data_IF_330174041248
#
_entry.id   IF_330174041248
#
_cell.length_a   1.000
_cell.length_b   1.000
_cell.length_c   1.000
_cell.angle_alpha   90.00
_cell.angle_beta   90.00
_cell.angle_gamma   90.00
#
_symmetry.space_group_name_H-M   'P 1'
#
loop_
_entity.id
_entity.type
_entity.pdbx_description
1 polymer ?
#
# COMPACT_ATOMS: atom_id res chain seq x y z
N UNK A 1 15.83 -34.37 2.93
CA UNK A 1 16.20 -34.27 1.39
C UNK A 1 16.32 -32.54 1.38
N UNK A 2 18.01 -31.92 1.33
CA UNK A 2 18.06 -30.64 1.23
C UNK A 2 17.57 -29.94 0.28
N UNK A 3 16.30 -28.77 0.83
CA UNK A 3 15.90 -28.43 -0.81
C UNK A 3 17.00 -27.12 -1.31
N UNK A 4 17.28 -27.08 -2.80
CA UNK A 4 17.83 -26.69 -3.83
C UNK A 4 17.72 -25.06 -3.17
N UNK A 5 18.92 -24.59 -2.75
CA UNK A 5 18.88 -23.26 -2.70
C UNK A 5 18.13 -22.30 -3.70
N UNK A 6 17.33 -21.32 -3.60
CA UNK A 6 16.80 -20.29 -4.48
C UNK A 6 18.45 -19.61 -5.68
N UNK A 7 18.56 -20.07 -6.46
CA UNK A 7 19.41 -19.99 -7.83
C UNK A 7 18.96 -19.11 -8.30
N UNK A 8 19.25 -17.32 -8.21
CA UNK A 8 19.01 -16.38 -9.28
C UNK A 8 19.59 -16.71 -10.56
N UNK A 9 19.15 -17.47 -11.32
CA UNK A 9 19.78 -17.91 -12.58
C UNK A 9 19.86 -16.80 -13.93
N UNK A 10 20.14 -16.02 -14.11
CA UNK A 10 20.35 -14.78 -14.65
C UNK A 10 21.12 -15.32 -16.05
N UNK A 11 21.14 -16.25 -16.67
CA UNK A 11 21.63 -16.81 -18.13
C UNK A 11 20.95 -18.16 -18.39
N UNK A 12 19.37 -18.36 -17.74
CA UNK A 12 18.89 -19.17 -18.67
C UNK A 12 17.50 -18.00 -19.11
N UNK A 13 16.59 -18.67 -20.29
CA UNK A 13 15.86 -17.85 -20.81
C UNK A 13 14.32 -18.20 -19.85
N UNK A 14 13.50 -17.52 -19.24
CA UNK A 14 12.25 -17.75 -18.86
C UNK A 14 11.58 -18.43 -19.50
N UNK A 15 11.20 -17.49 -21.08
CA UNK A 15 10.00 -17.99 -21.58
C UNK A 15 10.34 -19.69 -22.12
N UNK A 16 11.46 -20.19 -22.19
CA UNK A 16 11.57 -21.47 -22.71
C UNK A 16 11.55 -22.20 -21.34
N UNK A 17 11.91 -22.05 -20.04
CA UNK A 17 11.16 -22.70 -18.77
C UNK A 17 9.72 -22.74 -17.97
N UNK A 18 8.91 -21.35 -18.58
CA UNK A 18 8.25 -21.44 -18.03
C UNK A 18 7.06 -20.39 -19.21
N UNK A 19 5.67 -21.36 -19.10
CA UNK A 19 4.98 -21.03 -20.06
C UNK A 19 4.27 -20.39 -19.87
N UNK A 20 3.85 -18.48 -20.04
CA UNK A 20 3.08 -17.94 -19.16
C UNK A 20 1.70 -17.60 -19.97
N UNK A 21 0.58 -17.46 -19.15
CA UNK A 21 -1.04 -17.70 -19.36
C UNK A 21 -1.18 -16.48 -19.01
N UNK A 22 -2.75 -16.53 -18.74
CA UNK A 22 -3.72 -15.07 -18.59
C UNK A 22 -2.69 -14.30 -16.82
N UNK A 23 -3.37 -12.74 -17.35
CA UNK A 23 -2.90 -11.85 -16.25
C UNK A 23 -3.96 -12.08 -15.39
N UNK A 24 -3.54 -12.23 -14.08
CA UNK A 24 -4.22 -12.70 -12.69
C UNK A 24 -3.79 -11.15 -11.39
N UNK A 25 -3.01 -10.54 -12.08
CA UNK A 25 -2.98 -9.21 -11.03
C UNK A 25 -1.72 -8.21 -12.02
N UNK A 26 -1.81 -7.09 -11.08
CA UNK A 26 -0.58 -5.97 -10.67
C UNK A 26 -0.36 -6.35 -9.63
N UNK A 27 1.05 -6.21 -9.79
CA UNK A 27 1.84 -6.00 -8.45
C UNK A 27 2.44 -4.67 -8.03
N UNK A 28 3.48 -4.47 -6.73
CA UNK A 28 3.43 -3.03 -6.83
C UNK A 28 4.91 -2.76 -7.49
N UNK A 29 5.72 -3.24 -8.56
CA UNK A 29 6.41 -3.02 -9.66
C UNK A 29 6.14 -4.01 -11.12
N UNK A 30 5.16 -4.52 -10.87
CA UNK A 30 4.66 -4.82 -12.24
C UNK A 30 3.46 -5.91 -12.46
N UNK A 31 3.49 -6.32 -13.51
CA UNK A 31 2.47 -7.51 -13.47
C UNK A 31 2.58 -8.80 -13.61
N UNK A 32 1.57 -9.56 -12.50
CA UNK A 32 1.73 -10.82 -12.59
C UNK A 32 0.30 -11.61 -13.53
N UNK A 33 0.99 -12.77 -13.42
CA UNK A 33 0.30 -13.80 -14.65
C UNK A 33 0.42 -15.35 -13.78
N UNK A 34 -0.57 -15.89 -14.13
CA UNK A 34 -0.19 -17.81 -14.08
C UNK A 34 0.76 -17.91 -15.07
N UNK A 35 0.95 -19.09 -14.62
CA UNK A 35 2.15 -19.59 -15.35
C UNK A 35 1.93 -21.17 -15.55
N UNK A 36 3.05 -21.84 -15.90
CA UNK A 36 3.54 -23.02 -15.73
C UNK A 36 4.81 -23.69 -16.10
N UNK A 37 5.39 -24.02 -14.84
CA UNK A 37 6.69 -24.56 -14.74
C UNK A 37 6.62 -26.01 -16.21
N UNK A 38 7.35 -25.33 -17.28
CA UNK A 38 7.23 -26.64 -18.37
C UNK A 38 7.81 -28.04 -17.69
N UNK A 39 9.19 -27.97 -16.67
CA UNK A 39 9.81 -29.28 -16.53
C UNK A 39 8.68 -30.03 -15.73
N UNK A 40 8.42 -29.18 -14.89
CA UNK A 40 7.66 -29.44 -13.39
C UNK A 40 5.93 -29.95 -14.12
N UNK A 41 5.63 -29.13 -14.89
CA UNK A 41 4.06 -28.87 -14.70
C UNK A 41 2.98 -28.35 -13.94
N UNK A 42 4.08 -27.60 -12.95
CA UNK A 42 3.20 -26.90 -12.13
C UNK A 42 2.32 -25.92 -12.39
N UNK A 43 2.10 -25.38 -11.85
CA UNK A 43 1.09 -24.03 -11.95
C UNK A 43 2.02 -23.20 -11.27
N UNK A 44 2.22 -21.84 -11.61
CA UNK A 44 3.44 -20.76 -10.60
C UNK A 44 2.83 -19.33 -11.22
N UNK A 45 2.62 -18.66 -10.01
CA UNK A 45 2.39 -17.21 -10.41
C UNK A 45 3.80 -16.79 -10.96
N UNK A 46 3.71 -15.66 -12.05
CA UNK A 46 4.60 -15.13 -12.92
C UNK A 46 4.94 -13.61 -12.49
N UNK A 47 5.72 -12.91 -11.91
CA UNK A 47 5.41 -11.60 -11.78
C UNK A 47 6.80 -11.24 -12.35
N UNK A 48 6.21 -9.98 -13.66
CA UNK A 48 7.09 -9.42 -14.34
C UNK A 48 6.95 -8.12 -13.93
N UNK A 49 8.90 -7.65 -13.96
CA UNK A 49 9.35 -6.33 -13.20
C UNK A 49 9.95 -5.47 -14.94
N UNK A 50 9.73 -4.56 -15.52
CA UNK A 50 10.43 -3.96 -16.22
C UNK A 50 11.71 -2.41 -15.78
N UNK A 51 12.76 -3.68 -15.39
CA UNK A 51 13.69 -3.10 -14.42
C UNK A 51 13.98 -1.49 -15.18
N UNK A 52 13.78 -1.27 -16.70
CA UNK A 52 13.92 0.31 -17.04
C UNK A 52 12.77 1.35 -16.65
N UNK A 53 11.37 0.91 -16.87
CA UNK A 53 10.65 1.56 -16.08
C UNK A 53 10.66 1.75 -14.46
N UNK A 54 11.61 0.88 -13.98
CA UNK A 54 11.41 0.58 -12.31
C UNK A 54 13.21 1.11 -12.01
N UNK A 55 13.36 1.99 -12.82
CA UNK A 55 15.10 2.41 -12.54
C UNK A 55 15.18 2.91 -11.03
N UNK A 56 14.29 3.52 -10.41
CA UNK A 56 14.41 4.39 -9.05
C UNK A 56 13.97 3.04 -8.04
N UNK A 57 13.32 1.92 -8.38
CA UNK A 57 13.35 0.83 -7.31
C UNK A 57 13.94 -0.40 -7.22
N UNK A 58 15.09 -0.49 -8.66
CA UNK A 58 15.81 -1.76 -8.03
C UNK A 58 15.98 -2.02 -6.28
N UNK A 59 16.71 -1.34 -5.64
CA UNK A 59 16.81 -1.58 -4.05
C UNK A 59 15.64 -2.45 -3.74
N UNK A 60 15.07 -1.49 -3.62
CA UNK A 60 13.22 -2.48 -3.34
C UNK A 60 12.95 -3.57 -3.84
N UNK A 61 13.23 -3.39 -5.04
CA UNK A 61 12.87 -4.75 -5.68
C UNK A 61 13.90 -5.82 -5.20
N UNK A 62 15.21 -5.70 -5.06
CA UNK A 62 16.31 -6.62 -4.61
C UNK A 62 15.89 -7.20 -3.39
N UNK A 63 15.79 -6.11 -2.43
CA UNK A 63 15.50 -6.45 -1.04
C UNK A 63 14.07 -6.96 -0.49
N UNK A 64 12.84 -7.04 -1.72
CA UNK A 64 11.56 -8.13 -1.56
C UNK A 64 12.56 -9.64 -1.81
N UNK A 65 13.14 -9.40 -3.21
CA UNK A 65 13.27 -10.84 -3.24
C UNK A 65 14.04 -11.54 -2.28
N UNK A 66 15.12 -10.92 -1.64
CA UNK A 66 15.94 -11.20 -0.70
C UNK A 66 15.49 -11.73 0.44
N UNK A 67 14.33 -11.07 1.00
CA UNK A 67 13.33 -11.21 1.98
C UNK A 67 12.65 -12.53 1.56
N UNK A 68 12.02 -12.41 0.35
CA UNK A 68 11.22 -13.55 0.18
C UNK A 68 12.23 -15.10 -0.08
N UNK A 69 13.40 -15.12 -0.46
CA UNK A 69 14.22 -15.88 -0.66
C UNK A 69 14.23 -16.53 0.74
N UNK A 70 14.57 -15.97 1.50
CA UNK A 70 14.91 -16.51 2.84
C UNK A 70 13.48 -16.89 3.80
N UNK A 71 12.22 -16.69 3.01
CA UNK A 71 11.14 -17.01 3.89
C UNK A 71 11.07 -18.84 3.92
N UNK A 72 10.84 -19.67 4.51
CA UNK A 72 10.13 -20.75 4.32
C UNK A 72 9.11 -21.37 5.50
N UNK A 73 7.81 -21.12 5.48
CA UNK A 73 6.81 -21.30 6.01
C UNK A 73 5.82 -21.53 4.97
N UNK A 74 4.70 -22.54 5.63
CA UNK A 74 3.22 -23.01 4.95
C UNK A 74 2.42 -21.72 5.17
N UNK A 75 2.64 -20.63 5.61
CA UNK A 75 1.74 -19.42 5.67
C UNK A 75 2.37 -17.91 5.45
N UNK A 76 3.50 -17.94 4.35
CA UNK A 76 3.79 -17.15 3.36
C UNK A 76 4.11 -18.09 2.41
N UNK A 77 3.95 -17.26 1.07
CA UNK A 77 3.81 -17.48 -0.13
C UNK A 77 5.41 -17.93 -0.63
N UNK A 78 5.68 -19.31 -1.35
CA UNK A 78 6.60 -19.46 -1.80
C UNK A 78 7.35 -18.62 -2.49
N UNK A 79 8.51 -18.26 -2.86
CA UNK A 79 9.45 -18.01 -4.00
C UNK A 79 10.58 -19.28 -4.37
N UNK A 80 10.06 -19.31 -6.10
CA UNK A 80 10.91 -20.24 -6.63
C UNK A 80 12.47 -19.87 -7.43
N UNK A 81 12.55 -18.58 -7.72
CA UNK A 81 13.68 -18.05 -8.20
C UNK A 81 13.06 -16.65 -9.08
N UNK A 82 14.53 -16.11 -9.69
CA UNK A 82 14.31 -14.93 -10.46
C UNK A 82 14.82 -15.34 -11.81
N UNK A 83 14.42 -14.59 -12.82
CA UNK A 83 15.50 -14.71 -14.38
C UNK A 83 14.88 -13.50 -14.87
N UNK A 84 16.18 -13.33 -15.27
CA UNK A 84 16.56 -11.66 -16.32
C UNK A 84 16.18 -12.36 -17.91
N UNK A 85 15.56 -11.40 -18.48
CA UNK A 85 14.84 -11.13 -19.89
C UNK A 85 14.94 -10.29 -20.57
N UNK A 86 16.44 -9.62 -21.34
CA UNK A 86 16.48 -7.86 -21.62
C UNK A 86 16.15 -7.31 -20.70
N UNK A 87 15.33 -6.10 -20.47
CA UNK A 87 14.91 -5.72 -19.18
C UNK A 87 13.70 -5.87 -18.16
N UNK A 88 13.78 -7.32 -18.55
CA UNK A 88 12.47 -7.83 -17.45
C UNK A 88 12.91 -8.83 -16.81
N UNK A 89 12.84 -8.48 -14.99
CA UNK A 89 12.91 -9.11 -14.21
C UNK A 89 11.32 -10.28 -14.18
N UNK A 90 12.04 -11.86 -14.04
CA UNK A 90 10.44 -12.56 -13.87
C UNK A 90 10.87 -13.21 -12.63
N UNK A 91 10.07 -12.97 -11.82
CA UNK A 91 9.95 -13.42 -10.17
C UNK A 91 8.79 -14.64 -10.40
N UNK A 92 9.40 -16.20 -10.16
CA UNK A 92 8.43 -17.21 -9.97
C UNK A 92 8.32 -17.41 -8.76
N UNK A 93 6.74 -17.87 -8.27
CA UNK A 93 6.31 -18.09 -6.85
C UNK A 93 4.96 -18.96 -6.87
N UNK A 94 4.81 -18.99 -6.10
CA UNK A 94 3.75 -20.10 -5.62
C UNK A 94 2.28 -19.81 -5.73
N UNK A 95 1.81 -20.51 -6.84
CA UNK A 95 0.06 -20.17 -7.08
C UNK A 95 -1.29 -20.34 -6.34
N UNK A 96 -2.00 -19.16 -6.15
CA UNK A 96 -2.48 -19.30 -5.32
C UNK A 96 -4.19 -19.14 -6.11
N UNK A 97 -5.00 -20.22 -5.97
CA UNK A 97 -5.63 -19.91 -6.95
C UNK A 97 -7.14 -19.73 -6.43
N UNK A 98 -7.31 -19.60 -5.16
CA UNK A 98 -8.77 -19.31 -4.38
C UNK A 98 -8.75 -17.57 -4.29
N UNK A 99 -8.00 -16.83 -5.11
CA UNK A 99 -8.10 -15.64 -4.88
C UNK A 99 -7.56 -14.67 -3.32
N UNK A 100 -7.35 -13.56 -3.49
CA UNK A 100 -7.32 -12.86 -2.25
C UNK A 100 -8.34 -12.71 -1.27
N UNK A 101 -8.29 -12.31 0.36
CA UNK A 101 -9.28 -12.41 1.09
C UNK A 101 -9.87 -11.30 0.47
N UNK A 102 -9.65 -10.19 -0.08
CA UNK A 102 -10.07 -8.97 -1.01
C UNK A 102 -11.12 -9.46 -1.80
N UNK A 103 -11.02 -10.34 -2.82
CA UNK A 103 -11.57 -11.07 -3.97
C UNK A 103 -13.30 -11.69 -3.14
N UNK A 104 -12.20 -12.27 -2.20
CA UNK A 104 -13.46 -12.99 -1.36
C UNK A 104 -14.64 -12.14 -0.98
N UNK A 105 -14.62 -10.53 -0.58
CA UNK A 105 -15.64 -9.92 -0.02
C UNK A 105 -16.40 -9.37 -0.83
N UNK A 106 -15.92 -9.64 -2.31
CA UNK A 106 -16.89 -8.83 -3.47
C UNK A 106 -17.91 -9.69 -3.48
N UNK A 107 -18.63 -10.98 -3.04
CA UNK A 107 -19.79 -11.24 -3.16
C UNK A 107 -20.79 -11.03 -2.10
N UNK A 108 -19.73 -10.23 -0.98
CA UNK A 108 -20.61 -10.18 0.30
C UNK A 108 -19.87 -10.22 1.38
N UNK A 109 -20.74 -10.02 2.67
CA UNK A 109 -19.69 -9.81 3.91
C UNK A 109 -19.55 -11.62 4.40
N UNK A 110 -18.40 -11.51 5.45
CA UNK A 110 -17.72 -12.59 6.21
C UNK A 110 -18.27 -12.79 7.18
N UNK A 111 -18.65 -13.97 7.40
CA UNK A 111 -19.23 -14.43 9.05
C UNK A 111 -17.97 -14.76 9.43
N UNK A 112 -18.24 -14.24 11.19
CA UNK A 112 -17.29 -14.08 12.38
C UNK A 112 -16.37 -15.47 12.36
N UNK A 113 -16.99 -16.82 12.12
CA UNK A 113 -15.82 -18.12 11.87
C UNK A 113 -15.09 -17.97 11.00
N UNK A 114 -15.56 -17.28 9.39
CA UNK A 114 -14.78 -16.95 8.03
C UNK A 114 -13.77 -16.09 8.89
N UNK A 115 -13.81 -15.08 9.30
CA UNK A 115 -13.08 -13.95 9.80
C UNK A 115 -11.83 -14.16 10.72
N UNK A 116 -12.50 -15.04 11.67
CA UNK A 116 -11.38 -15.40 12.50
C UNK A 116 -10.46 -16.50 12.19
N UNK A 117 -10.74 -17.38 11.29
CA UNK A 117 -10.09 -18.40 10.86
C UNK A 117 -8.95 -18.04 9.77
N UNK A 118 -9.50 -17.04 9.22
CA UNK A 118 -8.38 -15.73 8.19
C UNK A 118 -7.71 -15.29 8.96
N UNK A 119 -7.87 -14.94 10.14
CA UNK A 119 -7.18 -13.99 10.92
C UNK A 119 -6.08 -14.97 11.74
N UNK A 120 -6.40 -16.16 11.89
CA UNK A 120 -5.19 -16.85 12.60
C UNK A 120 -4.55 -17.43 11.46
N UNK A 121 -4.45 -17.23 10.46
CA UNK A 121 -3.93 -17.65 9.43
C UNK A 121 -2.78 -16.72 9.43
N UNK A 122 -2.87 -15.39 8.97
CA UNK A 122 -2.51 -14.08 9.17
C UNK A 122 -1.40 -14.02 10.21
N UNK A 123 -2.29 -14.45 11.48
CA UNK A 123 -1.21 -14.29 12.76
C UNK A 123 -0.26 -15.03 12.93
N UNK A 124 -0.59 -16.71 12.43
CA UNK A 124 1.30 -17.77 12.47
C UNK A 124 1.83 -17.53 10.72
N UNK A 125 1.28 -16.65 10.31
CA UNK A 125 2.32 -15.81 8.85
C UNK A 125 3.35 -14.91 9.48
N UNK A 126 2.70 -14.25 10.40
CA UNK A 126 3.29 -12.82 11.40
C UNK A 126 4.33 -13.09 12.25
N UNK A 127 3.11 -14.14 12.93
CA UNK A 127 4.37 -14.69 14.29
C UNK A 127 5.82 -15.47 13.70
N UNK A 128 5.73 -16.41 12.65
CA UNK A 128 6.68 -16.92 12.08
C UNK A 128 7.76 -15.51 11.32
N UNK A 129 6.94 -14.55 10.85
CA UNK A 129 7.87 -13.36 10.67
C UNK A 129 8.88 -12.61 11.50
N UNK A 130 8.16 -12.36 12.29
CA UNK A 130 8.48 -11.58 13.56
C UNK A 130 10.09 -12.03 14.62
N UNK A 131 9.48 -13.69 14.54
CA UNK A 131 10.53 -14.66 14.75
C UNK A 131 11.74 -14.41 14.42
N UNK A 132 11.67 -14.65 12.43
CA UNK A 132 12.58 -14.05 11.82
C UNK A 132 13.38 -12.86 11.79
N UNK A 133 12.72 -11.72 12.58
CA UNK A 133 13.11 -10.26 12.24
C UNK A 133 12.58 -9.70 11.09
N UNK A 134 11.83 -10.09 10.39
CA UNK A 134 10.93 -9.35 9.79
C UNK A 134 9.64 -8.88 9.95
N UNK A 135 9.71 -7.77 8.73
CA UNK A 135 8.54 -6.97 8.83
C UNK A 135 7.52 -6.60 7.91
N UNK A 136 6.50 -7.43 7.70
CA UNK A 136 5.45 -7.36 6.25
C UNK A 136 5.36 -6.19 6.05
N UNK A 137 5.20 -5.28 6.70
CA UNK A 137 4.92 -3.57 5.87
C UNK A 137 3.23 -3.37 5.42
N UNK A 138 3.04 -4.25 4.73
CA UNK A 138 1.54 -4.43 3.79
C UNK A 138 0.56 -5.57 4.44
N UNK A 139 -0.01 -5.53 4.97
CA UNK A 139 -1.07 -6.37 5.84
C UNK A 139 -2.36 -5.65 5.85
N UNK A 140 -3.13 -6.36 4.61
CA UNK A 140 -3.93 -5.97 3.54
C UNK A 140 -4.96 -7.40 3.54
N UNK A 141 -6.77 -6.74 3.22
CA UNK A 141 -6.69 -8.33 2.72
C UNK A 141 -6.31 -8.82 1.03
N UNK A 142 -6.03 -7.45 0.32
CA UNK A 142 -5.65 -7.77 -0.74
C UNK A 142 -3.82 -8.58 -1.04
N UNK A 143 -3.14 -8.80 0.14
CA UNK A 143 -2.27 -9.31 0.30
C UNK A 143 -2.41 -10.71 0.85
N UNK A 144 -3.38 -11.15 1.48
CA UNK A 144 -3.48 -12.62 2.05
C UNK A 144 -4.79 -13.65 1.29
N UNK A 145 -3.36 -14.17 0.43
CA UNK A 145 -4.07 -15.22 -0.60
C UNK A 145 -4.35 -16.64 -0.04
N UNK A 146 -5.41 -17.22 -0.98
CA UNK A 146 -5.84 -18.25 -0.41
C UNK A 146 -5.42 -19.52 -1.63
N UNK A 147 -4.98 -20.56 -1.37
CA UNK A 147 -4.90 -21.76 -2.36
C UNK A 147 -6.86 -22.62 -2.30
N UNK A 148 -6.86 -23.05 -3.48
CA UNK A 148 -8.27 -23.62 -3.95
C UNK A 148 -8.82 -24.19 -2.93
N UNK A 149 -7.65 -25.06 -1.75
CA UNK A 149 -8.02 -26.00 -1.00
C UNK A 149 -8.48 -25.31 0.67
N UNK A 150 -8.23 -23.70 0.93
CA UNK A 150 -8.53 -22.62 1.86
C UNK A 150 -7.35 -22.65 2.82
N UNK A 151 -6.28 -22.67 2.04
CA UNK A 151 -5.12 -22.72 2.67
C UNK A 151 -4.60 -20.93 2.24
N UNK A 152 -4.26 -20.42 3.70
CA UNK A 152 -4.09 -18.80 3.59
C UNK A 152 -2.50 -18.39 3.81
N UNK A 153 -2.10 -17.94 3.10
CA UNK A 153 -0.48 -16.96 3.02
C UNK A 153 -0.70 -16.07 2.90
N UNK A 154 -0.18 -15.28 3.41
CA UNK A 154 1.08 -13.75 2.98
C UNK A 154 1.48 -13.50 2.07
N UNK A 155 1.29 -12.84 0.87
CA UNK A 155 1.81 -12.16 -0.09
C UNK A 155 2.05 -11.07 -0.22
N UNK A 156 3.37 -10.53 -1.40
CA UNK A 156 3.45 -9.27 -1.55
C UNK A 156 4.02 -8.73 -0.15
N UNK A 157 5.16 -8.55 0.04
CA UNK A 157 5.69 -7.79 1.32
C UNK A 157 5.88 -6.52 0.81
N UNK A 158 4.98 -5.50 1.02
CA UNK A 158 5.66 -3.91 1.18
C UNK A 158 7.19 -3.91 1.84
N UNK A 159 8.08 -3.38 0.73
CA UNK A 159 9.17 -3.63 1.15
C UNK A 159 9.86 -3.53 2.14
N UNK A 160 9.79 -5.00 2.38
CA UNK A 160 10.31 -5.45 3.92
C UNK A 160 11.23 -5.11 4.10
N UNK A 161 11.66 -3.95 5.07
CA UNK A 161 12.87 -4.22 5.73
C UNK A 161 13.16 -5.24 6.87
N UNK A 162 14.47 -5.83 6.79
CA UNK A 162 15.13 -6.86 7.94
C UNK A 162 15.34 -5.38 8.44
N UNK A 163 15.01 -5.34 10.07
CA UNK A 163 15.22 -4.78 11.11
C UNK A 163 17.05 -4.68 11.62
N UNK A 164 17.65 -4.01 10.53
CA UNK A 164 18.65 -3.71 10.83
C UNK A 164 19.09 -2.66 10.88
N UNK A 165 19.82 -2.13 12.03
CA UNK A 165 19.91 -0.98 12.92
C UNK A 165 20.36 0.32 12.05
N UNK A 166 20.59 0.16 11.14
CA UNK A 166 21.49 1.00 9.75
C UNK A 166 20.42 1.86 9.28
N UNK A 167 19.06 0.79 8.76
CA UNK A 167 18.36 2.13 7.85
C UNK A 167 16.53 2.37 8.47
N UNK A 168 16.81 3.23 9.52
CA UNK A 168 15.89 3.56 9.92
C UNK A 168 15.63 5.11 9.38
N UNK A 169 16.43 5.49 8.17
CA UNK A 169 16.79 6.58 7.47
C UNK A 169 16.17 6.88 5.73
N UNK A 170 15.16 5.61 5.11
CA UNK A 170 14.46 6.31 3.76
C UNK A 170 13.14 6.86 4.55
N UNK A 171 13.24 8.29 4.08
CA UNK A 171 11.81 9.04 4.07
C UNK A 171 10.92 8.54 2.38
N UNK A 172 10.71 7.38 2.24
CA UNK A 172 9.64 7.19 1.19
C UNK A 172 8.52 6.57 2.06
N UNK A 173 7.50 7.26 1.80
CA UNK A 173 6.15 6.96 1.73
C UNK A 173 5.96 5.49 0.80
N UNK A 174 6.30 4.30 1.53
CA UNK A 174 5.56 2.83 0.98
C UNK A 174 4.52 2.48 1.32
N UNK A 175 3.11 2.52 0.89
CA UNK A 175 1.77 1.82 1.61
C UNK A 175 0.41 2.88 1.46
N UNK A 176 0.00 1.95 1.29
CA UNK A 176 -1.52 2.38 1.31
C UNK A 176 -2.04 2.97 2.76
N UNK A 177 -2.18 4.42 3.04
CA UNK A 177 -2.17 4.92 4.28
C UNK A 177 -2.90 4.25 5.25
N UNK A 178 -4.29 3.69 4.63
CA UNK A 178 -5.87 3.01 5.59
C UNK A 178 -5.51 2.12 6.71
N UNK A 179 -3.70 1.69 6.15
CA UNK A 179 -3.55 0.62 6.77
C UNK A 179 -2.78 0.91 8.05
N UNK A 180 -1.87 1.57 7.32
CA UNK A 180 -0.33 2.00 7.80
C UNK A 180 -0.50 2.80 9.69
N UNK A 181 0.40 2.26 10.90
CA UNK A 181 0.49 2.34 11.85
C UNK A 181 0.72 4.16 12.02
N UNK A 182 0.13 4.64 13.40
CA UNK A 182 0.83 6.04 13.26
C UNK A 182 2.20 6.18 13.64
N UNK A 183 2.97 5.76 14.09
CA UNK A 183 4.53 5.64 13.77
C UNK A 183 5.00 5.59 13.03
N UNK A 184 4.28 4.89 11.83
CA UNK A 184 4.95 4.46 10.44
C UNK A 184 4.66 5.73 9.58
N UNK A 185 3.36 6.51 10.24
CA UNK A 185 3.27 7.92 8.93
C UNK A 185 4.03 8.79 9.82
N UNK A 186 4.45 9.28 10.97
CA UNK A 186 5.51 9.74 11.78
C UNK A 186 6.64 9.56 11.44
N UNK A 187 7.21 8.28 10.54
CA UNK A 187 8.84 8.00 10.11
C UNK A 187 8.96 7.92 11.33
N UNK A 188 8.80 7.61 12.87
CA UNK A 188 9.65 7.19 14.04
C UNK A 188 9.99 6.18 13.71
N UNK A 189 10.89 5.54 14.72
CA UNK A 189 11.33 4.16 14.87
C UNK A 189 10.05 2.96 14.99
N UNK A 190 9.39 2.04 14.21
CA UNK A 190 8.86 1.68 14.17
C UNK A 190 9.49 -0.41 14.31
N UNK A 191 8.39 -1.41 15.15
CA UNK A 191 9.00 -2.45 14.89
C UNK A 191 7.66 -3.34 14.33
N UNK A 192 8.22 -4.83 14.14
CA UNK A 192 6.72 -6.04 14.27
C UNK A 192 5.49 -5.33 14.88
N UNK A 193 5.08 -4.67 15.44
CA UNK A 193 3.63 -4.38 16.28
C UNK A 193 3.08 -3.29 15.17
N UNK A 194 3.78 -2.72 14.21
CA UNK A 194 3.17 -1.93 12.99
C UNK A 194 2.67 -3.24 12.18
N UNK A 195 2.82 -4.11 11.96
CA UNK A 195 1.97 -5.25 11.30
C UNK A 195 0.93 -5.09 12.44
N UNK A 196 0.71 -5.72 13.70
CA UNK A 196 -0.29 -5.77 14.84
C UNK A 196 -1.23 -4.51 14.56
N UNK A 197 -0.84 -3.45 13.98
CA UNK A 197 -2.16 -2.00 13.55
C UNK A 197 -2.67 -2.69 12.26
N UNK A 198 -1.95 -2.67 11.06
CA UNK A 198 -2.35 -2.86 10.20
C UNK A 198 -3.48 -4.49 9.83
N UNK A 199 -3.22 -5.80 10.87
CA UNK A 199 -3.61 -6.67 11.28
C UNK A 199 -4.87 -5.92 11.92
N UNK A 200 -4.96 -5.09 12.93
CA UNK A 200 -6.06 -4.58 13.32
C UNK A 200 -7.33 -3.99 12.03
N UNK A 201 -6.75 -3.36 10.95
CA UNK A 201 -7.35 -2.47 10.52
C UNK A 201 -8.10 -3.48 9.22
N UNK A 202 -7.13 -4.58 8.87
CA UNK A 202 -7.97 -5.46 8.31
C UNK A 202 -8.52 -6.39 8.82
N UNK A 203 -8.87 -6.71 10.17
CA UNK A 203 -10.02 -7.32 10.55
C UNK A 203 -11.33 -6.54 10.45
N UNK A 204 -10.92 -5.05 10.49
CA UNK A 204 -12.32 -4.14 10.39
C UNK A 204 -12.75 -4.19 8.88
N UNK A 205 -11.71 -4.69 7.80
CA UNK A 205 -11.38 -4.55 6.15
C UNK A 205 -12.46 -5.83 6.32
N UNK A 206 -12.06 -7.19 6.75
CA UNK A 206 -13.17 -8.21 6.64
C UNK A 206 -14.75 -8.26 7.15
N UNK A 207 -14.78 -7.78 8.49
CA UNK A 207 -15.77 -7.49 8.42
C UNK A 207 -16.89 -6.39 8.08
N UNK A 208 -16.35 -5.57 7.39
CA UNK A 208 -16.74 -4.05 6.72
C UNK A 208 -16.83 -3.96 5.15
N UNK A 209 -16.12 -5.07 4.27
CA UNK A 209 -15.67 -5.06 2.97
C UNK A 209 -14.49 -4.34 2.60
N UNK A 210 -14.50 -2.58 3.72
CA UNK A 210 -13.39 -1.92 3.61
C UNK A 210 -12.77 -1.53 4.67
N UNK A 211 -11.26 -0.84 4.53
CA UNK A 211 -11.00 0.04 5.90
C UNK A 211 -11.41 1.28 6.30
N UNK A 212 -11.37 1.36 7.56
CA UNK A 212 -12.14 3.08 8.22
C UNK A 212 -11.31 4.32 6.99
N UNK A 213 -12.09 4.96 6.64
CA UNK A 213 -11.80 6.13 5.90
C UNK A 213 -11.78 6.08 4.71
N UNK A 214 -11.90 4.68 4.47
CA UNK A 214 -11.76 4.25 2.55
C UNK A 214 -12.45 5.33 2.11
N UNK A 215 -13.64 6.17 1.99
CA UNK A 215 -14.15 7.39 1.61
C UNK A 215 -13.42 8.60 1.45
N UNK A 216 -12.49 8.65 2.29
CA UNK A 216 -11.28 9.92 2.43
C UNK A 216 -10.26 10.02 1.71
N UNK A 217 -9.68 11.05 1.01
CA UNK A 217 -8.29 11.45 0.00
C UNK A 217 -7.59 10.86 1.25
N UNK A 218 -6.29 10.05 -0.06
CA UNK A 218 -5.11 9.31 0.89
C UNK A 218 -4.73 10.26 1.88
N UNK A 219 -4.16 11.58 1.55
CA UNK A 219 -3.72 12.13 2.10
C UNK A 219 -4.30 12.94 3.28
N UNK A 220 -5.31 13.38 3.50
CA UNK A 220 -6.44 13.32 4.52
C UNK A 220 -5.99 12.27 5.67
N UNK A 221 -5.73 11.09 5.18
CA UNK A 221 -5.80 9.93 6.07
C UNK A 221 -4.65 9.95 6.90
N UNK A 222 -3.52 10.15 5.86
CA UNK A 222 -2.02 10.48 6.45
C UNK A 222 -1.80 11.39 7.80
N UNK A 223 -2.85 12.10 7.91
CA UNK A 223 -3.03 13.33 9.19
C UNK A 223 -3.79 12.92 9.65
N UNK A 224 -4.87 12.29 10.14
CA UNK A 224 -5.92 11.72 10.74
C UNK A 224 -5.72 10.63 12.07
N UNK A 225 -5.10 9.69 10.75
CA UNK A 225 -4.60 8.66 11.89
C UNK A 225 -3.29 8.47 13.44
N UNK A 226 -2.58 9.60 12.88
CA UNK A 226 -1.68 9.89 13.60
C UNK A 226 -2.58 10.92 14.99
N UNK A 227 -3.29 11.68 14.68
CA UNK A 227 -4.18 12.95 15.56
C UNK A 227 -5.02 11.74 15.82
N UNK A 228 -5.93 11.32 15.29
CA UNK A 228 -7.06 11.19 16.02
C UNK A 228 -7.15 9.94 17.00
N UNK A 229 -8.01 9.59 17.11
CA UNK A 229 -8.35 7.95 18.37
C UNK A 229 -8.29 7.10 17.08
N UNK A 230 -8.03 5.72 17.93
CA UNK A 230 -8.07 5.10 16.84
C UNK A 230 -9.69 4.12 16.46
N UNK A 231 -9.42 3.77 15.63
CA UNK A 231 -10.65 3.21 14.87
C UNK A 231 -11.21 1.84 15.46
N UNK A 232 -13.04 2.22 15.52
CA UNK A 232 -13.47 0.98 16.53
C UNK A 232 -13.93 -0.03 15.49
N UNK A 233 -14.47 -1.09 15.98
CA UNK A 233 -15.31 -2.03 15.05
C UNK A 233 -16.97 -1.70 15.39
N UNK A 234 -17.47 -0.68 15.09
CA UNK A 234 -18.94 -0.22 15.09
C UNK A 234 -19.87 -1.25 14.54
N UNK A 235 -21.08 -1.50 15.42
CA UNK A 235 -21.89 -2.06 14.46
C UNK A 235 -22.06 -3.47 15.62
N UNK A 236 -23.28 -4.78 14.59
CA UNK A 236 -23.77 -5.92 15.25
C UNK A 236 -22.53 -6.94 15.15
N UNK A 237 -21.78 -6.68 16.09
CA UNK A 237 -20.61 -8.04 15.73
C UNK A 237 -20.04 -8.24 17.22
N UNK A 238 -19.86 -9.82 17.63
CA UNK A 238 -19.69 -9.97 18.77
C UNK A 238 -18.63 -8.92 19.65
N UNK A 239 -18.43 -8.90 21.05
CA UNK A 239 -17.64 -8.85 21.61
C UNK A 239 -16.31 -8.83 21.69
N UNK A 240 -15.91 -10.29 21.74
CA UNK A 240 -14.71 -10.81 21.52
C UNK A 240 -13.89 -10.24 20.38
N UNK A 241 -14.82 -10.18 19.15
CA UNK A 241 -14.65 -9.28 17.58
C UNK A 241 -13.70 -8.03 18.15
N UNK A 242 -14.84 -7.34 18.42
CA UNK A 242 -14.48 -6.06 18.97
C UNK A 242 -13.35 -5.64 20.03
N UNK A 243 -13.28 -6.78 20.64
CA UNK A 243 -12.07 -7.02 21.59
C UNK A 243 -10.63 -6.93 20.91
N UNK A 244 -10.95 -8.00 20.06
CA UNK A 244 -9.77 -8.19 19.15
C UNK A 244 -9.03 -7.01 18.69
N UNK A 245 -9.97 -6.30 17.67
CA UNK A 245 -9.79 -5.09 17.42
C UNK A 245 -8.96 -4.14 17.83
N UNK A 246 -9.68 -3.54 18.99
CA UNK A 246 -9.08 -2.30 20.12
C UNK A 246 -7.73 -2.65 20.58
N UNK A 247 -7.48 -4.10 20.85
CA UNK A 247 -5.92 -4.43 21.37
C UNK A 247 -5.29 -4.38 20.42
N UNK A 248 -5.36 -4.55 18.74
CA UNK A 248 -4.45 -4.75 17.73
C UNK A 248 -4.05 -3.13 17.36
N UNK A 249 -5.51 -2.35 17.61
CA UNK A 249 -5.17 -0.85 17.80
C UNK A 249 -4.97 0.12 18.41
N UNK A 250 -4.01 0.40 19.42
CA UNK A 250 -3.53 0.71 20.31
C UNK A 250 -2.21 1.87 20.02
N UNK A 251 -2.94 3.06 20.08
CA UNK A 251 -1.46 3.86 19.45
C UNK A 251 -0.55 3.94 20.20
N UNK A 252 -0.50 3.32 21.39
CA UNK A 252 1.08 2.79 22.08
C UNK A 252 1.28 1.63 21.10
N UNK A 253 2.50 1.39 20.54
CA UNK A 253 2.96 -0.01 19.90
C UNK A 253 3.40 -0.91 21.01
N UNK A 254 3.92 -0.42 22.43
CA UNK A 254 4.06 -1.46 23.25
C UNK A 254 2.98 -2.04 23.86
N UNK A 255 2.22 -1.43 23.85
CA UNK A 255 0.72 -2.10 24.73
C UNK A 255 -0.20 -2.78 23.27
N UNK A 256 0.59 -3.12 22.47
CA UNK A 256 -0.24 -4.07 21.47
C UNK A 256 -0.01 -5.41 21.36
N UNK A 257 -0.35 -6.21 21.16
CA UNK A 257 -0.13 -7.62 21.78
C UNK A 257 0.88 -8.02 20.25
N UNK A 258 1.63 -9.26 20.89
CA UNK A 258 2.22 -9.99 19.76
C UNK A 258 1.46 -10.82 19.34
N UNK A 259 1.96 -11.26 17.61
CA UNK A 259 1.59 -12.28 16.97
C UNK A 259 1.27 -13.43 17.48
N UNK A 260 1.64 -14.11 18.50
CA UNK A 260 1.96 -15.13 19.51
C UNK A 260 0.65 -15.24 20.32
N UNK A 261 0.77 -14.14 21.19
CA UNK A 261 -0.26 -13.56 22.18
C UNK A 261 -1.59 -13.57 21.55
N UNK A 262 -1.96 -13.18 20.31
CA UNK A 262 -3.00 -12.82 19.24
C UNK A 262 -3.68 -14.51 19.04
N UNK A 263 -2.85 -15.20 18.82
CA UNK A 263 -3.22 -16.75 18.49
C UNK A 263 -4.03 -17.33 19.91
N UNK A 264 -3.94 -16.42 20.83
CA UNK A 264 -4.41 -17.20 22.67
C UNK A 264 -5.94 -16.25 22.49
N UNK A 265 -6.03 -15.54 21.59
CA UNK A 265 -7.10 -14.65 22.12
C UNK A 265 -8.89 -15.33 21.69
N UNK A 266 -8.99 -15.00 22.79
CA UNK A 266 -10.38 -15.75 22.89
C UNK A 266 -11.33 -15.77 21.95
N UNK A 267 -11.11 -14.73 20.79
CA UNK A 267 -12.00 -14.59 19.32
C UNK A 267 -11.34 -15.22 18.96
N UNK A 268 -10.02 -15.84 18.58
CA UNK A 268 -9.73 -16.63 17.55
C UNK A 268 -9.93 -18.02 18.12
N UNK A 269 -9.49 -18.53 19.44
CA UNK A 269 -9.68 -19.31 20.15
C UNK A 269 -11.29 -20.53 19.84
N UNK A 270 -12.52 -19.06 20.06
CA UNK A 270 -13.91 -19.54 19.77
C UNK A 270 -14.14 -20.20 18.40
N UNK A 271 -13.74 -18.97 17.40
CA UNK A 271 -14.52 -18.84 16.55
C UNK A 271 -13.31 -19.55 14.96
N UNK A 272 -12.59 -19.47 15.19
CA UNK A 272 -11.52 -19.94 14.26
C UNK A 272 -11.66 -21.85 13.95
N UNK A 273 -11.96 -22.10 12.62
CA UNK A 273 -12.42 -23.42 12.54
C UNK A 273 -11.14 -23.79 11.01
N UNK A 274 -11.25 -25.03 10.76
CA UNK A 274 -10.11 -25.80 10.15
C UNK A 274 -10.23 -24.78 8.74
N UNK A 275 -9.34 -24.55 8.31
CA UNK A 275 -9.03 -23.62 6.43
C UNK A 275 -9.48 -24.33 5.55
N UNK A 276 -10.12 -25.47 5.88
CA UNK A 276 -11.05 -26.54 4.36
C UNK A 276 -12.71 -25.49 4.55
N UNK A 277 -12.71 -25.05 5.87
CA UNK A 277 -13.78 -24.45 6.13
C UNK A 277 -14.02 -22.90 5.25
N UNK A 278 -12.76 -22.39 4.66
CA UNK A 278 -12.54 -21.39 4.03
C UNK A 278 -13.10 -21.71 2.23
N UNK A 279 -13.56 -22.67 1.73
CA UNK A 279 -13.52 -23.55 0.31
C UNK A 279 -15.13 -23.07 -0.01
N UNK A 280 -16.04 -23.21 0.90
CA UNK A 280 -17.16 -22.20 0.44
C UNK A 280 -17.17 -20.68 0.30
N UNK A 281 -16.23 -19.94 0.79
CA UNK A 281 -15.80 -18.77 0.00
C UNK A 281 -15.39 -18.36 -1.26
N UNK A 282 -14.48 -19.71 -1.52
CA UNK A 282 -13.83 -19.71 -2.60
C UNK A 282 -15.28 -19.91 -3.53
N UNK A 283 -15.78 -20.70 -3.60
CA UNK A 283 -16.92 -21.67 -4.23
C UNK A 283 -18.25 -20.06 -4.52
N UNK A 284 -18.61 -19.40 -3.54
CA UNK A 284 -19.16 -18.59 -3.38
C UNK A 284 -18.70 -17.31 -4.74
N UNK A 285 -17.82 -17.25 -4.55
CA UNK A 285 -16.61 -16.19 -5.51
C UNK A 285 -16.67 -16.48 -6.71
N UNK A 286 -16.79 -17.82 -7.11
CA UNK A 286 -16.59 -18.56 -8.29
C UNK A 286 -17.51 -18.48 -8.84
N UNK A 287 -18.98 -18.61 -7.87
CA UNK A 287 -20.38 -18.48 -8.82
C UNK A 287 -21.14 -17.28 -9.29
N UNK A 288 -20.33 -16.15 -7.87
CA UNK A 288 -20.53 -15.13 -8.25
C UNK A 288 -20.03 -14.12 -9.63
N UNK A 289 -18.29 -14.87 -9.87
CA UNK A 289 -17.97 -14.19 -10.74
C UNK A 289 -18.71 -14.72 -12.07
N UNK A 290 -19.30 -16.07 -12.15
CA UNK A 290 -19.66 -16.65 -12.92
C UNK A 290 -21.11 -15.91 -13.97
N UNK A 291 -21.86 -15.23 -12.56
CA UNK A 291 -22.56 -14.68 -12.83
C UNK A 291 -22.97 -13.40 -13.37
N UNK A 292 -21.51 -12.82 -12.96
CA UNK A 292 -21.49 -11.53 -13.57
C UNK A 292 -20.71 -11.38 -15.42
N UNK A 293 -20.50 -12.68 -15.11
CA UNK A 293 -19.87 -12.67 -16.92
C UNK A 293 -21.49 -13.11 -17.91
N UNK A 294 -22.16 -13.71 -17.46
CA UNK A 294 -23.26 -13.94 -18.40
C UNK A 294 -24.27 -12.67 -18.48
N UNK A 295 -24.05 -11.63 -18.06
CA UNK A 295 -24.88 -10.10 -17.85
C UNK A 295 -24.25 -9.55 -18.78
N UNK A 296 -23.22 -10.00 -19.66
CA UNK A 296 -22.21 -9.46 -20.79
C UNK A 296 -22.54 -9.89 -22.33
N UNK A 297 -23.23 -11.06 -22.24
CA UNK A 297 -23.67 -11.58 -23.63
C UNK A 297 -25.08 -11.62 -24.64
N UNK A 298 -25.65 -10.48 -25.03
CA UNK A 298 -26.86 -10.40 -25.13
C UNK A 298 -27.12 -8.63 -25.34
N UNK A 299 -26.21 -8.31 -26.71
CA UNK A 299 -27.02 -7.50 -28.21
C UNK A 299 -26.35 -6.89 -28.86
N UNK A 300 -26.08 -7.44 -30.11
CA UNK A 300 -25.93 -7.10 -31.49
C UNK A 300 -25.60 -5.60 -31.52
N UNK A 301 -24.53 -5.48 -32.47
CA UNK A 301 -24.06 -4.10 -32.98
C UNK A 301 -25.54 -3.48 -33.52
N UNK A 302 -24.87 -2.14 -33.44
CA UNK A 302 -25.65 -0.62 -34.61
C UNK A 302 -24.62 0.30 -33.89
N UNK A 303 -23.43 0.75 -34.95
CA UNK A 303 -23.06 1.86 -34.97
C UNK A 303 -23.82 3.64 -34.62
N UNK A 304 -23.21 4.15 -33.55
CA UNK A 304 -23.72 5.60 -33.85
C UNK A 304 -22.72 6.57 -32.71
N UNK A 305 -21.75 7.59 -33.12
CA UNK A 305 -21.05 8.43 -32.77
C UNK A 305 -22.11 8.90 -31.45
N UNK A 306 -21.56 9.59 -30.10
CA UNK A 306 -21.79 10.45 -29.46
C UNK A 306 -21.56 11.12 -28.24
N UNK A 307 -20.57 11.37 -27.69
CA UNK A 307 -20.41 12.37 -26.67
C UNK A 307 -21.00 12.08 -25.13
N UNK A 308 -20.38 11.99 -24.29
CA UNK A 308 -19.92 12.49 -22.62
C UNK A 308 -21.28 12.13 -22.10
N UNK A 309 -20.88 11.83 -20.96
CA UNK A 309 -20.68 11.91 -19.65
C UNK A 309 -20.47 10.77 -18.94
N UNK A 310 -19.35 11.23 -17.69
CA UNK A 310 -18.63 10.15 -16.74
C UNK A 310 -19.55 9.49 -15.76
N UNK A 311 -19.98 8.67 -15.56
CA UNK A 311 -20.63 7.82 -14.61
C UNK A 311 -19.82 6.79 -13.94
N UNK A 312 -19.01 5.98 -12.91
CA UNK A 312 -18.05 5.59 -12.24
C UNK A 312 -18.74 4.09 -12.72
N UNK A 313 -17.90 3.23 -13.63
CA UNK A 313 -18.29 1.56 -13.81
C UNK A 313 -17.14 1.21 -12.67
N UNK A 314 -17.50 0.87 -11.37
CA UNK A 314 -16.43 -0.80 -10.89
C UNK A 314 -15.93 -1.54 -11.38
N UNK A 315 -14.84 -1.08 -11.55
CA UNK A 315 -13.20 -1.70 -12.27
C UNK A 315 -12.96 -3.27 -11.38
N UNK A 316 -13.53 -4.16 -11.93
CA UNK A 316 -13.24 -5.53 -11.00
C UNK A 316 -12.36 -6.41 -10.73
N UNK A 317 -11.64 -6.32 -9.97
CA UNK A 317 -9.90 -6.90 -9.57
C UNK A 317 -9.00 -6.68 -9.76
N UNK A 318 -8.78 -5.68 -10.60
CA UNK A 318 -7.20 -5.64 -10.14
C UNK A 318 -7.13 -5.42 -8.63
N UNK A 319 -5.67 -6.08 -8.65
CA UNK A 319 -4.90 -6.34 -7.52
C UNK A 319 -4.55 -4.99 -6.97
N UNK A 320 -4.97 -3.87 -6.04
CA UNK A 320 -4.81 -2.33 -5.57
C UNK A 320 -3.24 -2.49 -4.98
N UNK A 321 -2.19 -2.56 -5.44
CA UNK A 321 -0.72 -2.00 -5.27
C UNK A 321 -0.59 -0.66 -4.73
N UNK A 322 0.14 -0.56 -3.71
CA UNK A 322 0.88 0.95 -3.74
C UNK A 322 1.38 1.53 -4.76
N UNK A 323 1.14 3.05 -5.01
CA UNK A 323 1.52 3.62 -6.35
C UNK A 323 2.92 4.45 -5.24
N UNK A 324 3.76 4.45 -6.08
CA UNK A 324 4.55 5.27 -6.17
C UNK A 324 5.00 6.27 -6.39
N UNK A 325 4.97 7.45 -6.14
CA UNK A 325 5.18 8.98 -6.73
C UNK A 325 7.03 8.77 -6.83
N UNK A 326 7.41 9.46 -8.03
CA UNK A 326 8.89 9.47 -8.51
C UNK A 326 9.68 10.73 -7.61
N UNK A 327 10.54 10.83 -7.11
CA UNK A 327 11.22 11.69 -6.44
C UNK A 327 11.94 12.14 -7.47
N UNK A 328 12.34 12.89 -8.00
CA UNK A 328 13.37 13.80 -8.88
C UNK A 328 15.08 13.85 -8.35
N UNK A 329 15.66 13.10 -9.23
CA UNK A 329 16.83 13.26 -8.76
C UNK A 329 17.80 14.51 -8.44
N UNK A 330 18.67 14.66 -7.09
CA UNK A 330 19.68 15.66 -6.97
C UNK A 330 20.80 15.10 -7.37
N UNK A 331 21.57 16.75 -8.50
CA UNK A 331 22.83 16.66 -9.20
C UNK A 331 23.33 17.32 -7.87
N UNK A 332 24.48 16.49 -7.56
CA UNK A 332 25.64 16.83 -6.59
C UNK A 332 26.73 17.95 -7.54
N UNK A 333 27.44 18.90 -6.61
CA UNK A 333 28.34 19.25 -7.43
C UNK A 333 28.81 19.91 -5.98
N UNK A 334 29.91 19.60 -5.64
CA UNK A 334 31.70 20.29 -5.23
C UNK A 334 31.54 21.26 -3.50
N UNK A 335 32.13 20.32 -2.87
CA UNK A 335 33.56 21.05 -1.94
C UNK A 335 33.62 22.54 -1.19
N UNK A 336 33.37 21.92 -0.40
CA UNK A 336 34.54 22.85 0.60
C UNK A 336 34.61 22.73 2.65
N UNK A 337 35.26 22.09 3.31
CA UNK A 337 35.72 22.45 4.48
C UNK A 337 36.33 23.37 4.99
N UNK A 338 36.66 23.17 6.22
CA UNK A 338 35.67 23.67 7.65
C UNK A 338 36.29 24.52 8.20
N UNK A 339 35.49 25.03 9.54
CA UNK A 339 36.39 25.42 10.73
C UNK A 339 35.44 25.24 11.69
N UNK A 340 36.49 25.71 12.85
CA UNK A 340 36.05 25.11 14.68
C UNK A 340 35.94 26.58 15.22
N UNK A 341 34.96 26.05 16.09
CA UNK A 341 35.24 26.78 17.71
C UNK A 341 33.92 27.13 18.29
N UNK A 342 33.56 26.75 19.26
CA UNK A 342 33.01 28.28 20.54
C UNK A 342 31.78 27.47 20.98
N UNK A 343 31.63 27.10 22.07
CA UNK A 343 31.43 26.66 23.36
C UNK A 343 30.45 27.83 24.06
N UNK A 344 28.87 27.60 24.01
CA UNK A 344 28.12 27.81 25.69
C UNK A 344 27.28 27.02 26.13
N UNK A 345 26.55 27.13 26.98
CA UNK A 345 25.53 26.27 27.61
C UNK A 345 24.50 27.30 27.21
N UNK A 346 23.15 26.30 27.13
CA UNK A 346 21.79 27.17 27.40
C UNK A 346 20.66 26.25 27.12
N UNK A 347 19.82 25.71 28.02
CA UNK A 347 18.83 25.03 28.04
C UNK A 347 18.07 26.05 27.47
N UNK A 348 17.37 25.76 26.17
CA UNK A 348 16.08 26.02 25.43
C UNK A 348 15.89 24.70 24.34
N UNK A 349 14.71 24.03 24.11
CA UNK A 349 14.62 23.49 23.21
C UNK A 349 14.33 23.48 22.32
N UNK A 350 15.00 22.97 21.28
CA UNK A 350 14.92 23.28 19.51
C UNK A 350 13.76 23.37 18.85
N UNK A 351 13.28 24.68 18.76
CA UNK A 351 12.40 25.02 17.97
C UNK A 351 12.84 24.58 16.65
N UNK A 352 12.07 23.84 15.79
CA UNK A 352 12.65 23.60 14.45
C UNK A 352 12.67 24.69 13.82
N UNK A 353 13.10 25.56 12.71
CA UNK A 353 13.24 26.52 11.91
C UNK A 353 11.90 26.25 10.91
N UNK A 354 10.84 26.70 11.15
CA UNK A 354 9.71 26.54 10.12
C UNK A 354 10.34 27.10 9.08
N UNK A 355 9.67 26.29 7.65
CA UNK A 355 9.84 26.42 6.36
C UNK A 355 9.61 27.59 6.24
N UNK A 356 10.92 28.57 5.40
CA UNK A 356 11.03 29.46 4.92
C UNK A 356 9.81 29.97 3.86
N UNK A 357 9.45 28.87 2.90
CA UNK A 357 7.94 28.95 2.17
C UNK A 357 6.96 29.11 2.62
N UNK A 358 6.82 28.19 4.11
CA UNK A 358 5.42 28.53 4.92
C UNK A 358 4.84 29.61 5.09
N UNK A 359 6.74 30.73 5.84
CA UNK A 359 5.73 31.42 6.03
C UNK A 359 5.96 32.76 5.23
N UNK A 360 6.92 32.83 3.95
CA UNK A 360 7.00 33.86 2.66
C UNK A 360 5.94 33.72 1.94
N UNK A 361 5.98 32.53 1.62
CA UNK A 361 5.06 32.06 0.08
C UNK A 361 3.27 31.80 0.73
N UNK A 362 3.39 31.12 1.33
CA UNK A 362 2.18 29.91 1.50
C UNK A 362 1.12 30.96 2.55
N UNK A 363 1.62 31.16 3.36
CA UNK A 363 1.10 32.31 4.44
C UNK A 363 0.13 33.22 4.09
N UNK A 364 1.43 34.29 3.26
CA UNK A 364 0.51 35.46 2.90
C UNK A 364 -0.19 34.92 1.73
N UNK A 365 -0.13 33.50 0.80
CA UNK A 365 -1.15 33.34 -0.12
C UNK A 365 -2.58 33.19 0.50
N UNK A 366 -2.75 32.26 1.56
CA UNK A 366 -4.03 31.83 2.20
C UNK A 366 -4.95 33.07 2.22
N UNK A 367 -3.62 34.02 2.91
CA UNK A 367 -4.26 35.65 3.49
C UNK A 367 -5.25 36.54 2.58
N UNK A 368 -4.58 36.47 1.18
CA UNK A 368 -4.98 37.05 0.32
C UNK A 368 -6.14 36.20 -0.14
N UNK A 369 -6.25 35.13 -0.46
CA UNK A 369 -7.31 33.69 -0.90
C UNK A 369 -8.29 34.07 0.31
N UNK A 370 -8.13 34.42 0.80
CA UNK A 370 -9.14 34.32 2.52
C UNK A 370 -9.59 35.99 2.12
N UNK A 371 -9.74 37.03 1.51
CA UNK A 371 -9.79 38.45 1.37
C UNK A 371 -10.55 38.20 -0.06
N UNK A 372 -10.39 37.94 -0.81
CA UNK A 372 -11.03 37.53 -2.01
C UNK A 372 -12.17 36.70 -1.87
N UNK A 373 -12.18 35.92 -1.26
CA UNK A 373 -13.27 34.98 -0.95
C UNK A 373 -14.36 35.81 -0.11
N UNK A 374 -13.63 36.44 0.22
CA UNK A 374 -14.69 37.00 1.48
C UNK A 374 -15.76 38.06 0.88
N UNK A 375 -14.79 38.64 -0.48
CA UNK A 375 -15.56 39.45 -1.17
C UNK A 375 -16.46 39.10 -2.40
N UNK A 376 -16.69 37.30 -2.58
CA UNK A 376 -17.34 37.00 -3.31
C UNK A 376 -18.20 35.92 -2.88
N UNK A 377 -18.48 36.28 -1.56
CA UNK A 377 -19.45 35.41 -0.63
C UNK A 377 -19.33 33.86 -0.56
N UNK A 378 -18.02 33.12 -1.03
CA UNK A 378 -18.37 31.59 -1.26
C UNK A 378 -17.60 31.31 0.49
N UNK A 379 -17.51 29.90 0.09
CA UNK A 379 -17.32 29.02 1.37
C UNK A 379 -15.68 29.23 1.78
N UNK A 380 -15.83 29.80 2.91
CA UNK A 380 -14.33 30.11 3.73
C UNK A 380 -13.40 28.69 4.60
N UNK A 381 -14.54 27.83 4.92
CA UNK A 381 -13.90 26.71 5.47
C UNK A 381 -13.11 26.30 4.41
N UNK A 382 -13.19 26.06 3.38
CA UNK A 382 -12.67 24.62 2.48
C UNK A 382 -11.43 25.65 2.69
N UNK A 383 -11.29 26.75 2.15
CA UNK A 383 -9.64 28.11 2.36
C UNK A 383 -8.80 27.74 3.92
N UNK A 384 -9.90 27.51 4.91
CA UNK A 384 -9.29 27.13 6.11
C UNK A 384 -8.61 26.38 6.51
N UNK A 385 -9.44 24.80 5.68
CA UNK A 385 -9.15 23.72 6.32
C UNK A 385 -7.18 22.85 5.33
N UNK A 386 -7.40 24.05 3.58
CA UNK A 386 -6.52 23.55 3.60
C UNK A 386 -4.98 23.92 3.87
N UNK A 387 -5.66 25.29 4.55
CA UNK A 387 -4.48 26.45 5.05
C UNK A 387 -3.90 25.21 6.26
N UNK A 388 -5.07 24.88 7.58
CA UNK A 388 -4.60 23.74 8.44
C UNK A 388 -4.18 22.61 7.81
N UNK A 389 -4.31 21.99 7.18
CA UNK A 389 -3.39 20.66 6.31
C UNK A 389 -2.33 20.91 5.61
N UNK A 390 -1.80 22.08 5.10
CA UNK A 390 -0.83 22.55 4.75
C UNK A 390 0.75 22.55 6.40
N UNK A 391 0.01 22.94 7.10
CA UNK A 391 0.46 23.58 8.42
C UNK A 391 1.02 22.30 8.99
N UNK A 392 -0.54 21.27 8.98
CA UNK A 392 -0.08 19.90 9.73
C UNK A 392 0.74 18.99 8.86
N UNK A 393 0.87 19.38 7.85
CA UNK A 393 2.48 19.14 6.48
C UNK A 393 3.62 18.89 7.14
N UNK A 394 3.75 20.23 7.27
CA UNK A 394 4.61 20.91 7.78
C UNK A 394 5.33 20.52 9.07
N UNK A 395 4.53 20.65 10.11
CA UNK A 395 4.58 20.28 11.73
C UNK A 395 4.91 18.11 11.77
N UNK A 396 4.39 17.81 10.77
CA UNK A 396 4.39 16.01 10.43
C UNK A 396 5.61 16.08 9.44
N UNK A 397 6.20 16.95 8.82
CA UNK A 397 7.43 16.61 7.79
C UNK A 397 8.07 18.03 7.59
N UNK A 398 8.95 18.04 8.72
CA UNK A 398 9.23 19.77 8.48
C UNK A 398 10.62 19.77 7.04
N UNK A 399 9.88 21.01 6.15
CA UNK A 399 10.32 20.99 4.64
C UNK A 399 9.77 20.79 3.81
N UNK A 400 8.21 19.95 4.41
CA UNK A 400 7.56 19.89 3.06
C UNK A 400 7.06 21.10 2.26
N UNK A 401 6.06 22.11 2.76
CA UNK A 401 6.40 22.86 2.46
C UNK A 401 7.39 23.45 0.87
N UNK A 402 8.78 23.85 1.36
CA UNK A 402 9.50 23.94 0.98
C UNK A 402 9.43 23.35 -0.88
N UNK A 403 9.71 22.14 -0.45
CA UNK A 403 9.50 21.11 -1.43
C UNK A 403 8.17 21.47 -2.24
N UNK A 404 7.22 21.42 -2.41
CA UNK A 404 5.91 21.82 -2.38
C UNK A 404 5.93 22.95 -3.48
N UNK A 405 6.47 24.23 -2.84
CA UNK A 405 6.74 25.30 -3.72
C UNK A 405 7.47 25.49 -4.70
N UNK A 406 8.95 24.46 -4.64
CA UNK A 406 10.21 24.16 -5.25
C UNK A 406 9.33 23.52 -6.66
N UNK A 407 8.94 22.22 -6.16
CA UNK A 407 8.18 21.71 -7.39
C UNK A 407 7.07 22.10 -8.35
N UNK A 408 6.17 23.32 -7.59
CA UNK A 408 5.28 23.74 -8.48
C UNK A 408 6.23 24.92 -9.07
N UNK A 409 7.37 25.80 -8.99
CA UNK A 409 7.81 26.80 -9.54
C UNK A 409 8.34 25.70 -11.16
N UNK A 410 9.12 24.53 -10.67
CA UNK A 410 9.59 23.88 -11.71
C UNK A 410 8.67 23.56 -12.69
N UNK A 411 7.45 22.83 -12.44
CA UNK A 411 6.26 22.45 -13.13
C UNK A 411 5.63 23.63 -13.81
N UNK A 412 5.65 25.16 -13.29
CA UNK A 412 4.95 26.44 -14.14
C UNK A 412 6.27 26.92 -15.02
N UNK A 413 7.26 26.85 -14.99
CA UNK A 413 8.36 27.01 -15.82
C UNK A 413 8.69 26.21 -16.47
N UNK A 414 8.50 24.65 -16.54
CA UNK A 414 8.09 23.89 -17.86
C UNK A 414 6.86 24.31 -18.64
N UNK A 415 6.08 24.46 -17.91
CA UNK A 415 4.28 24.77 -18.50
C UNK A 415 5.11 25.86 -19.62
N UNK A 416 5.61 26.81 -19.41
CA UNK A 416 5.52 28.20 -19.92
C UNK A 416 6.87 27.75 -21.24
N UNK A 417 7.67 26.91 -21.31
CA UNK A 417 8.82 26.80 -21.60
C UNK A 417 8.15 25.91 -23.17
N UNK A 418 6.85 25.04 -22.63
CA UNK A 418 6.23 24.30 -23.81
C UNK A 418 5.36 25.13 -24.34
N UNK A 419 4.76 26.33 -23.88
CA UNK A 419 4.53 26.96 -25.23
C UNK A 419 2.53 27.17 -24.89
N UNK A 420 2.46 27.96 -24.07
CA UNK A 420 1.10 28.94 -24.37
C UNK A 420 0.32 29.46 -25.62
N UNK A 421 0.51 28.10 -26.62
CA UNK A 421 0.42 29.28 -28.16
C UNK A 421 -1.51 28.87 -28.34
N UNK A 422 -2.52 29.12 -27.13
CA UNK A 422 -3.82 29.19 -27.79
C UNK A 422 -4.12 30.88 -28.15
N UNK A 423 -3.81 31.13 -28.72
CA UNK A 423 -4.63 32.91 -29.27
C UNK A 423 -5.80 32.32 -29.00
N UNK A 424 -6.32 33.45 -27.92
CA UNK A 424 -7.81 33.87 -28.04
C UNK A 424 -7.84 35.25 -29.30
N UNK A 425 -8.39 34.43 -30.25
CA UNK A 425 -9.66 35.84 -31.22
C UNK A 425 -11.06 35.44 -30.67
N UNK A 426 -11.15 36.79 -30.32
CA UNK A 426 -12.63 36.98 -30.35
C UNK A 426 -12.60 38.56 -30.59
N UNK A 427 -13.02 38.81 -31.83
CA UNK A 427 -13.09 40.14 -32.48
C UNK A 427 -14.96 39.98 -31.50
N UNK A 428 -14.81 41.71 -31.92
CA UNK A 428 -15.84 42.31 -31.30
C UNK A 428 -16.55 42.16 -32.66
N UNK A 429 -18.18 41.75 -32.34
CA UNK A 429 -18.99 42.41 -33.19
C UNK A 429 -20.46 42.86 -32.90
N UNK A 430 -20.35 44.24 -32.71
CA UNK A 430 -21.67 44.96 -32.82
C UNK A 430 -23.56 44.10 -31.96
#
# INVERSE_FOLDING_TARGET
>A
KKGIPAQQNLKADPEELFTKLEKIGKGSFGEVFKGIDNWTQKVVAIKIIDLEEAEDEIEDIQQEITVLSQCDSPYVTKYYGSYLKDTKLWIIMEYLGGGSALDLLEPGCLDETQIATILREILKGLDYLHSEKKIHRDIKAANVLLSEQGEVKLADFGVAGQLTDTQIKRNTFVGTPFWMAPEVIKQSAYDSKADIWSLGITAIELAKGKPPHSALHPMKVLFLIPKNNPPTLEGNYSKPLKEFVEVCLNKEPSFRPTAKELLKHKFIIRNAKKTSYLTELIDRHKRWKSEQGHDGSSSEESDAESDDQATGGHDSGDWIFTIREKDPKNVENGEAQPQKLGSNKGKDTPRHPFSQCLSAIISPLFMELKEKSQAYGDNMGSIEELREAIYLAEEACPGISDTMVSQLVQRLQRYSLTGGSTSSNYEDTV
#
